data_IF_968775172060
#
_entry.id   IF_968775172060
#
_cell.length_a   1.000
_cell.length_b   1.000
_cell.length_c   1.000
_cell.angle_alpha   90.00
_cell.angle_beta   90.00
_cell.angle_gamma   90.00
#
_symmetry.space_group_name_H-M   'P 1'
#
loop_
_entity.id
_entity.type
_entity.pdbx_description
1 polymer ?
#
# COMPACT_ATOMS: atom_id res chain seq x y z
N UNK A 1 1.09 -3.64 8.80
CA UNK A 1 -0.33 -2.27 8.81
C UNK A 1 0.31 -1.55 7.28
N UNK A 2 -1.12 -1.73 6.81
CA UNK A 2 -1.01 -1.10 5.72
C UNK A 2 -2.04 -0.06 5.57
N UNK A 3 -1.64 0.89 4.71
CA UNK A 3 -2.23 1.57 4.62
C UNK A 3 -2.75 2.57 2.88
N UNK A 4 -3.60 2.21 2.23
CA UNK A 4 -4.14 3.17 0.78
C UNK A 4 -4.55 4.14 0.66
N UNK A 5 -3.69 5.07 0.16
CA UNK A 5 -4.60 6.13 -0.17
C UNK A 5 -4.79 6.80 -1.38
N UNK A 6 -6.24 6.86 -1.48
CA UNK A 6 -7.03 7.34 -2.99
C UNK A 6 -7.53 8.61 -2.88
N UNK A 7 -7.13 9.66 -3.42
CA UNK A 7 -7.21 11.00 -3.18
C UNK A 7 -8.17 11.48 -4.35
N UNK A 8 -9.67 11.86 -4.29
CA UNK A 8 -9.96 12.21 -5.31
C UNK A 8 -10.53 13.51 -5.29
N UNK A 9 -10.13 15.23 -6.03
CA UNK A 9 -10.41 16.05 -6.28
C UNK A 9 -11.59 16.40 -6.84
N UNK A 10 -12.92 16.83 -6.61
CA UNK A 10 -14.03 18.32 -7.05
C UNK A 10 -14.25 19.34 -6.07
N UNK A 11 -13.84 20.53 -7.81
CA UNK A 11 -13.61 21.53 -7.52
C UNK A 11 -15.03 22.10 -7.83
N UNK A 12 -15.52 23.12 -6.94
CA UNK A 12 -16.71 23.81 -7.40
C UNK A 12 -16.84 25.22 -6.91
N UNK A 13 -16.15 26.19 -7.99
CA UNK A 13 -16.26 27.48 -7.20
C UNK A 13 -16.92 27.59 -6.74
N UNK A 14 -16.62 29.41 -5.89
CA UNK A 14 -17.63 30.42 -6.67
C UNK A 14 -16.76 31.48 -5.54
N UNK A 15 -16.53 32.63 -6.07
CA UNK A 15 -16.18 33.98 -5.78
C UNK A 15 -17.33 34.79 -4.90
N UNK A 16 -16.77 35.62 -3.90
CA UNK A 16 -17.43 36.89 -3.62
C UNK A 16 -16.58 37.72 -3.17
N UNK A 17 -16.30 39.32 -3.08
CA UNK A 17 -15.46 39.98 -2.27
C UNK A 17 -16.47 40.70 -1.34
N UNK A 18 -15.61 41.11 -0.57
CA UNK A 18 -16.05 42.05 0.32
C UNK A 18 -15.32 42.62 1.73
N UNK A 19 -14.81 44.37 1.41
CA UNK A 19 -13.99 45.07 1.74
C UNK A 19 -13.90 45.14 3.57
N UNK A 20 -12.89 45.64 4.12
CA UNK A 20 -13.24 45.71 5.69
C UNK A 20 -13.71 46.87 6.06
N UNK A 21 -14.18 47.24 7.26
CA UNK A 21 -12.25 47.64 7.81
C UNK A 21 -12.62 47.38 9.60
N UNK A 22 -10.78 48.36 10.10
CA UNK A 22 -10.58 47.99 11.34
C UNK A 22 -11.12 49.23 12.46
N UNK A 23 -11.39 48.49 13.46
CA UNK A 23 -11.77 49.54 15.01
C UNK A 23 -11.26 48.81 15.95
N UNK A 24 -9.91 49.30 16.50
CA UNK A 24 -10.14 49.53 18.07
C UNK A 24 -9.89 50.66 18.33
N UNK A 25 -9.92 51.00 20.23
CA UNK A 25 -9.57 50.66 21.30
C UNK A 25 -10.30 50.82 22.91
N UNK A 26 -10.49 50.16 23.80
CA UNK A 26 -11.06 50.87 24.78
C UNK A 26 -12.00 50.06 26.31
N UNK A 27 -10.52 50.61 27.08
CA UNK A 27 -10.81 49.63 28.61
C UNK A 27 -11.86 50.01 29.00
N UNK A 28 -12.59 49.20 29.98
CA UNK A 28 -13.59 49.06 31.00
C UNK A 28 -13.57 47.67 31.41
N UNK A 29 -13.83 47.51 32.99
CA UNK A 29 -13.89 47.04 34.22
C UNK A 29 -15.16 45.81 33.93
N UNK A 30 -14.43 44.86 35.00
CA UNK A 30 -15.23 43.56 35.28
C UNK A 30 -16.43 44.07 36.51
N UNK A 31 -17.57 43.20 36.33
CA UNK A 31 -18.38 43.11 36.83
C UNK A 31 -19.22 41.96 37.25
N UNK A 32 -19.87 41.32 38.37
CA UNK A 32 -19.97 40.10 38.82
C UNK A 32 -21.41 39.54 38.41
N UNK A 33 -21.53 38.41 37.70
CA UNK A 33 -22.38 37.44 38.09
C UNK A 33 -23.98 37.76 37.82
N UNK A 34 -24.61 38.01 36.51
CA UNK A 34 -26.03 37.52 36.13
C UNK A 34 -26.23 36.05 35.73
N UNK A 35 -27.18 35.46 36.22
CA UNK A 35 -28.08 34.21 36.37
C UNK A 35 -27.71 33.82 34.60
N UNK A 36 -27.79 32.42 35.11
CA UNK A 36 -27.48 31.69 33.96
C UNK A 36 -28.23 31.22 32.90
N UNK A 37 -27.72 31.65 31.61
CA UNK A 37 -27.68 31.27 30.05
C UNK A 37 -27.23 30.26 29.41
N UNK A 38 -27.73 29.09 29.68
CA UNK A 38 -27.01 27.81 28.66
C UNK A 38 -26.42 28.32 27.92
N UNK A 39 -25.28 28.14 27.71
CA UNK A 39 -24.82 28.20 26.28
C UNK A 39 -25.18 27.62 25.15
N UNK A 40 -25.74 28.17 23.64
CA UNK A 40 -25.65 27.66 23.07
C UNK A 40 -24.02 26.97 22.48
N UNK A 41 -23.93 26.16 22.06
CA UNK A 41 -22.73 25.38 20.87
C UNK A 41 -22.29 26.30 20.53
N UNK A 42 -21.54 26.79 21.28
CA UNK A 42 -20.29 28.00 20.56
C UNK A 42 -19.43 27.66 20.41
N UNK A 43 -19.71 27.82 18.77
CA UNK A 43 -18.59 27.31 17.62
C UNK A 43 -16.97 27.07 18.30
N UNK A 44 -16.56 25.97 18.69
CA UNK A 44 -15.49 25.75 18.77
C UNK A 44 -14.39 26.26 17.57
N UNK A 45 -13.65 26.91 17.82
CA UNK A 45 -12.78 27.47 16.87
C UNK A 45 -12.15 26.31 16.65
N UNK A 46 -12.61 25.99 15.08
CA UNK A 46 -11.63 25.13 14.66
C UNK A 46 -10.27 25.75 14.36
N UNK A 47 -9.11 25.60 14.54
CA UNK A 47 -7.73 26.08 14.60
C UNK A 47 -7.29 25.31 13.23
N UNK A 48 -7.22 26.13 12.19
CA UNK A 48 -6.45 25.64 10.81
C UNK A 48 -5.24 26.32 11.00
N UNK A 49 -4.57 25.05 11.52
CA UNK A 49 -2.79 25.16 11.94
C UNK A 49 -2.08 25.48 10.42
N UNK A 50 -2.80 25.40 9.14
CA UNK A 50 -1.99 25.79 8.10
C UNK A 50 -2.82 26.33 7.13
N UNK A 51 -2.30 27.50 6.49
CA UNK A 51 -2.43 28.43 5.81
C UNK A 51 -2.86 27.91 4.40
N UNK A 52 -3.99 27.93 3.78
CA UNK A 52 -4.91 27.86 2.65
C UNK A 52 -3.98 27.14 1.72
N UNK A 53 -2.96 28.39 1.49
CA UNK A 53 -1.71 28.38 0.80
C UNK A 53 -0.38 27.65 0.47
N UNK A 54 -0.58 27.01 1.86
CA UNK A 54 1.15 26.09 2.32
C UNK A 54 1.26 24.80 1.15
N UNK A 55 2.47 24.99 0.57
CA UNK A 55 2.20 24.15 -0.18
C UNK A 55 3.27 22.92 0.77
N UNK A 56 2.21 21.80 0.73
CA UNK A 56 2.31 20.36 1.38
C UNK A 56 3.35 19.85 0.77
N UNK A 57 4.78 19.72 1.66
CA UNK A 57 6.18 19.51 1.33
C UNK A 57 6.10 17.78 0.99
N UNK A 58 6.44 16.94 0.15
CA UNK A 58 6.35 15.14 0.06
C UNK A 58 7.44 15.39 1.30
N UNK A 59 7.15 14.56 2.10
CA UNK A 59 7.49 13.67 3.36
C UNK A 59 7.51 11.95 3.42
N UNK A 60 8.51 11.49 3.81
CA UNK A 60 8.68 9.69 3.39
C UNK A 60 9.30 9.52 5.21
N UNK A 61 7.94 8.66 5.75
CA UNK A 61 8.23 7.79 7.10
C UNK A 61 8.44 6.69 6.88
N UNK A 62 9.49 6.06 7.47
CA UNK A 62 10.07 4.61 7.93
C UNK A 62 10.26 4.64 9.54
N UNK A 63 9.71 2.95 9.84
CA UNK A 63 9.98 2.31 10.79
C UNK A 63 9.90 1.09 10.58
N UNK A 64 10.35 0.38 12.07
CA UNK A 64 10.45 -1.19 12.52
C UNK A 64 11.96 -1.46 12.09
N UNK A 65 12.13 -3.24 11.65
CA UNK A 65 13.14 -3.36 11.38
C UNK A 65 14.07 -2.77 10.37
N UNK A 66 15.81 -2.46 10.99
CA UNK A 66 16.12 -1.74 10.33
C UNK A 66 17.63 -2.12 9.74
N UNK A 67 18.60 -3.47 10.26
CA UNK A 67 19.34 -3.89 10.46
C UNK A 67 19.41 -4.27 9.19
N UNK A 68 18.84 -4.76 8.12
CA UNK A 68 18.51 -5.21 6.48
C UNK A 68 19.02 -4.07 5.85
N UNK A 69 18.88 -2.94 6.22
CA UNK A 69 19.16 -1.59 5.78
C UNK A 69 17.60 -1.24 4.77
N UNK A 70 16.46 -2.30 5.45
CA UNK A 70 15.55 -1.39 4.57
C UNK A 70 14.94 -0.13 4.80
N UNK A 71 14.90 0.16 5.90
CA UNK A 71 14.67 1.83 6.30
C UNK A 71 15.45 2.91 5.46
N UNK A 72 16.48 2.67 5.11
CA UNK A 72 17.32 3.62 4.17
C UNK A 72 18.04 4.55 4.91
N UNK A 73 18.51 4.01 6.27
CA UNK A 73 19.15 5.08 6.71
C UNK A 73 20.63 4.19 7.43
N UNK A 74 21.59 4.80 7.11
CA UNK A 74 22.78 3.91 7.03
C UNK A 74 23.44 3.94 8.63
N UNK A 75 22.98 5.40 9.45
CA UNK A 75 23.23 5.66 10.71
C UNK A 75 22.12 4.60 11.66
N UNK A 76 21.51 4.10 11.23
CA UNK A 76 20.77 2.63 12.05
C UNK A 76 21.30 1.41 12.25
N UNK A 77 22.26 1.28 11.07
CA UNK A 77 23.16 0.02 11.15
C UNK A 77 24.66 0.06 11.55
N UNK A 78 25.06 1.44 11.22
CA UNK A 78 26.69 1.52 11.65
C UNK A 78 26.96 2.85 12.50
N UNK A 79 27.28 2.66 13.70
CA UNK A 79 27.70 3.52 14.28
C UNK A 79 28.97 4.45 14.08
N UNK A 80 28.41 5.82 13.76
CA UNK A 80 29.51 7.03 13.28
C UNK A 80 28.83 7.36 11.58
N UNK A 81 28.47 6.85 10.80
CA UNK A 81 27.84 7.40 9.44
C UNK A 81 27.31 8.72 9.95
N UNK A 82 27.27 9.31 11.04
CA UNK A 82 26.70 11.12 11.00
C UNK A 82 27.67 12.31 11.00
N UNK A 83 26.70 13.12 10.52
CA UNK A 83 28.00 14.08 10.12
C UNK A 83 28.55 15.07 11.40
N UNK A 84 28.28 14.63 12.46
CA UNK A 84 29.52 14.81 13.63
C UNK A 84 29.75 13.53 14.22
N UNK A 85 30.56 13.60 14.63
CA UNK A 85 31.60 12.44 16.02
C UNK A 85 30.75 13.04 17.35
N UNK A 86 29.51 13.21 17.53
CA UNK A 86 28.92 13.64 18.99
C UNK A 86 29.80 12.63 19.66
N UNK A 87 30.25 12.62 20.95
CA UNK A 87 30.77 11.96 21.83
C UNK A 87 29.68 10.85 22.22
N UNK A 88 30.28 9.82 22.59
CA UNK A 88 29.14 8.54 22.93
C UNK A 88 28.34 7.79 21.69
N UNK A 89 29.19 7.09 20.97
CA UNK A 89 28.75 6.28 19.94
C UNK A 89 27.07 5.66 20.48
N UNK A 90 26.33 6.04 19.98
CA UNK A 90 24.59 5.54 20.15
C UNK A 90 24.90 4.14 19.66
N UNK A 91 24.25 2.99 20.28
CA UNK A 91 23.93 1.49 20.25
C UNK A 91 23.15 1.56 18.67
N UNK A 92 24.11 0.81 18.20
CA UNK A 92 23.14 -0.13 16.94
C UNK A 92 21.60 -0.16 17.16
N UNK A 93 20.67 0.49 16.22
CA UNK A 93 19.30 -0.06 16.62
C UNK A 93 18.85 -1.16 15.26
N UNK A 94 18.15 -2.17 16.24
CA UNK A 94 18.07 -2.97 14.82
C UNK A 94 16.84 -2.70 14.35
N UNK A 95 15.71 -1.99 15.60
CA UNK A 95 14.42 -1.68 15.36
C UNK A 95 14.00 -0.18 15.36
N UNK A 96 13.67 0.57 14.33
CA UNK A 96 13.26 1.84 14.65
C UNK A 96 11.97 2.26 15.03
N UNK A 97 11.39 2.01 16.26
CA UNK A 97 9.86 1.82 16.93
C UNK A 97 9.04 2.96 16.72
N UNK A 98 9.70 4.38 16.19
CA UNK A 98 8.78 5.69 15.55
C UNK A 98 8.97 6.07 14.28
N UNK A 99 8.20 6.53 13.50
CA UNK A 99 8.49 7.01 12.49
C UNK A 99 9.35 8.09 12.54
N UNK A 100 10.45 7.62 11.32
CA UNK A 100 11.91 8.28 10.93
C UNK A 100 11.41 8.98 10.21
N UNK A 101 12.09 10.13 9.59
CA UNK A 101 12.09 11.17 8.38
C UNK A 101 13.14 10.43 7.31
N UNK A 102 12.85 9.64 6.36
CA UNK A 102 13.93 9.50 5.02
C UNK A 102 14.38 10.61 4.60
N UNK A 103 15.29 11.22 4.41
CA UNK A 103 16.00 12.48 4.15
C UNK A 103 15.87 12.19 2.12
N UNK A 104 15.11 12.50 1.35
CA UNK A 104 14.93 12.03 -0.13
C UNK A 104 14.70 13.52 -0.85
N UNK A 105 15.59 14.20 -1.81
CA UNK A 105 15.30 15.04 -2.53
C UNK A 105 14.09 15.09 -3.80
N UNK A 106 13.96 13.70 -3.80
CA UNK A 106 13.35 13.46 -4.81
C UNK A 106 11.82 13.07 -4.84
N UNK A 107 10.31 13.23 -5.27
CA UNK A 107 9.36 13.04 -4.75
C UNK A 107 8.76 12.04 -5.28
N UNK A 108 8.81 11.32 -4.40
CA UNK A 108 8.33 9.54 -4.28
C UNK A 108 6.96 9.60 -4.90
N UNK A 109 6.12 8.74 -5.60
CA UNK A 109 4.91 8.31 -5.82
C UNK A 109 4.39 7.25 -5.71
N UNK A 110 4.84 5.96 -5.43
CA UNK A 110 5.05 4.84 -5.18
C UNK A 110 6.27 4.39 -4.51
N UNK A 111 5.65 3.19 -3.28
CA UNK A 111 6.80 2.78 -2.29
C UNK A 111 5.99 1.53 -2.12
N UNK A 112 7.13 0.40 -1.79
CA UNK A 112 6.44 -0.68 -1.80
C UNK A 112 7.98 -1.32 -0.71
N UNK A 113 7.34 -2.58 -0.16
CA UNK A 113 8.05 -3.26 1.28
C UNK A 113 7.90 -4.46 0.90
N UNK A 114 9.00 -4.95 0.28
CA UNK A 114 9.24 -6.66 0.37
C UNK A 114 9.70 -7.12 1.80
N UNK A 115 10.45 -8.58 2.04
CA UNK A 115 10.52 -9.20 3.18
C UNK A 115 11.94 -8.80 3.00
N UNK A 116 12.04 -7.61 4.34
CA UNK A 116 13.16 -7.02 4.35
C UNK A 116 13.92 -5.85 3.02
N UNK A 117 13.30 -5.36 2.60
CA UNK A 117 13.73 -4.40 1.78
C UNK A 117 12.80 -3.77 0.89
N UNK A 118 12.95 -2.72 0.72
CA UNK A 118 11.94 -1.28 0.21
C UNK A 118 12.16 -1.04 -1.25
N UNK A 119 11.51 -0.61 -2.36
CA UNK A 119 11.37 0.01 -3.43
C UNK A 119 11.06 1.56 -3.43
N UNK A 120 11.17 2.67 -3.76
CA UNK A 120 10.58 3.57 -3.80
C UNK A 120 10.87 4.19 -5.41
N UNK A 121 9.87 4.54 -5.98
CA UNK A 121 9.86 5.26 -7.28
C UNK A 121 9.35 6.84 -7.21
N UNK A 122 9.35 7.10 -8.18
CA UNK A 122 8.99 8.35 -8.76
C UNK A 122 8.56 8.45 -9.88
N UNK A 123 7.60 8.73 -10.74
CA UNK A 123 7.15 9.58 -11.73
C UNK A 123 8.05 10.69 -12.43
N UNK A 124 8.99 10.87 -12.17
CA UNK A 124 10.10 11.77 -12.96
C UNK A 124 10.36 11.39 -14.36
N UNK A 125 10.83 12.21 -14.90
CA UNK A 125 11.09 12.19 -16.59
C UNK A 125 12.94 11.68 -16.34
N UNK A 126 13.37 11.83 -15.30
CA UNK A 126 14.82 11.34 -15.36
C UNK A 126 15.40 10.49 -15.54
N UNK A 127 16.23 9.89 -15.88
CA UNK A 127 16.83 8.56 -16.18
C UNK A 127 16.74 7.65 -14.67
N UNK A 128 17.15 8.44 -13.43
CA UNK A 128 17.38 7.97 -12.40
C UNK A 128 15.34 7.86 -11.61
N UNK A 129 14.46 6.69 -12.19
CA UNK A 129 13.06 6.74 -11.16
C UNK A 129 13.03 5.53 -10.29
N UNK A 130 13.85 4.65 -9.95
CA UNK A 130 13.35 3.61 -8.64
C UNK A 130 14.48 3.83 -7.83
N UNK A 131 14.55 4.05 -6.57
CA UNK A 131 15.78 3.87 -5.51
C UNK A 131 15.44 2.96 -4.38
N UNK A 132 16.10 1.71 -4.10
CA UNK A 132 16.11 0.69 -3.80
C UNK A 132 17.13 0.44 -2.30
N UNK A 133 16.44 -0.17 -1.23
CA UNK A 133 17.51 -0.64 -0.15
C UNK A 133 16.78 -1.36 1.00
N UNK A 134 17.85 -1.84 1.75
CA UNK A 134 17.75 -3.28 2.30
C UNK A 134 18.56 -4.44 1.63
N UNK A 135 17.49 -5.86 2.23
CA UNK A 135 18.27 -7.29 1.46
C UNK A 135 18.04 -7.37 0.09
N UNK A 136 19.42 -7.63 -0.59
CA UNK A 136 19.74 -7.62 -2.12
C UNK A 136 20.27 -8.95 -2.70
N UNK A 137 20.42 -10.16 -1.76
CA UNK A 137 21.26 -11.65 -2.24
C UNK A 137 20.47 -11.80 -2.91
N UNK A 138 19.20 -11.96 -3.65
CA UNK A 138 18.73 -12.73 -4.95
C UNK A 138 18.80 -11.38 -6.01
N UNK A 139 19.11 -10.21 -5.88
CA UNK A 139 19.31 -8.85 -6.43
C UNK A 139 17.99 -8.41 -6.96
N UNK A 140 17.14 -8.29 -5.71
CA UNK A 140 15.69 -7.75 -5.52
C UNK A 140 15.57 -6.46 -6.20
N UNK A 141 16.93 -5.63 -5.31
CA UNK A 141 16.89 -4.45 -5.81
C UNK A 141 17.69 -3.96 -7.24
N UNK A 142 18.21 -5.39 -7.94
CA UNK A 142 18.92 -5.39 -9.13
C UNK A 142 20.34 -5.17 -8.70
N UNK A 143 21.13 -4.95 -9.94
CA UNK A 143 22.44 -5.00 -10.11
C UNK A 143 22.75 -3.51 -8.82
N UNK A 144 23.74 -3.88 -7.50
CA UNK A 144 24.22 -2.67 -6.97
C UNK A 144 25.63 -3.41 -6.57
N UNK A 145 26.91 -2.86 -6.99
CA UNK A 145 28.65 -2.88 -6.41
C UNK A 145 28.93 -2.38 -5.44
N UNK A 146 29.83 -3.02 -4.88
CA UNK A 146 30.60 -2.36 -3.57
C UNK A 146 31.33 -1.75 -4.04
N UNK A 147 32.02 -0.67 -3.85
CA UNK A 147 33.14 0.30 -3.95
C UNK A 147 34.21 -0.03 -3.41
N UNK A 148 34.39 -0.81 -2.61
CA UNK A 148 35.32 -1.61 -2.14
C UNK A 148 36.18 -2.53 -2.30
N UNK A 149 34.91 -3.34 -2.50
CA UNK A 149 35.10 -4.78 -3.31
C UNK A 149 34.67 -5.05 -4.49
N UNK A 150 35.73 -5.18 -5.34
CA UNK A 150 35.24 -5.69 -6.99
C UNK A 150 34.80 -6.75 -7.07
N UNK A 151 34.97 -8.16 -6.29
CA UNK A 151 34.74 -9.00 -6.03
C UNK A 151 33.28 -9.37 -5.76
N UNK A 152 32.67 -8.64 -4.88
CA UNK A 152 31.15 -9.01 -4.09
C UNK A 152 30.40 -7.92 -4.47
N UNK A 153 29.28 -8.02 -4.54
CA UNK A 153 27.92 -6.88 -4.28
C UNK A 153 27.33 -6.65 -2.92
N UNK A 154 26.87 -5.97 -3.29
CA UNK A 154 26.15 -5.32 -1.76
C UNK A 154 24.95 -6.34 -1.55
N UNK A 155 25.51 -7.34 -0.35
CA UNK A 155 24.28 -7.92 0.18
C UNK A 155 22.90 -7.57 0.72
N UNK A 156 23.35 -6.61 1.51
CA UNK A 156 21.96 -5.36 1.96
C UNK A 156 22.81 -4.09 1.88
N UNK A 157 22.02 -2.86 1.15
CA UNK A 157 22.14 -1.84 0.80
C UNK A 157 21.65 -0.77 1.29
N UNK A 158 22.16 -0.12 2.23
CA UNK A 158 21.56 0.43 3.86
C UNK A 158 21.29 2.26 3.60
N UNK A 159 21.24 2.36 2.26
CA UNK A 159 20.87 3.82 1.39
C UNK A 159 19.85 3.61 0.61
N UNK A 160 18.77 4.21 -0.03
CA UNK A 160 18.11 4.46 -1.28
C UNK A 160 19.44 4.40 -2.42
N UNK A 161 19.94 3.36 -3.23
CA UNK A 161 20.19 3.33 -4.10
C UNK A 161 19.57 3.38 -5.49
N UNK A 162 19.78 4.18 -6.57
CA UNK A 162 19.40 4.29 -7.73
C UNK A 162 19.50 2.76 -8.14
N UNK A 163 18.23 1.69 -8.94
CA UNK A 163 17.93 1.07 -9.33
C UNK A 163 18.20 0.78 -10.85
N UNK A 164 18.88 0.43 -11.40
CA UNK A 164 19.35 0.13 -13.09
C UNK A 164 18.13 -0.67 -13.79
N UNK A 165 17.45 0.50 -14.82
CA UNK A 165 16.46 -0.48 -15.57
C UNK A 165 16.61 -0.51 -16.73
N UNK A 166 16.65 -1.35 -17.64
CA UNK A 166 16.95 -1.21 -19.29
C UNK A 166 15.67 -1.13 -19.88
N UNK A 167 15.43 0.65 -20.12
CA UNK A 167 14.93 1.31 -20.44
C UNK A 167 14.79 1.15 -21.88
N UNK A 168 13.68 1.46 -22.84
CA UNK A 168 14.11 1.54 -24.47
C UNK A 168 14.41 3.26 -24.52
N UNK A 169 13.65 4.46 -23.73
CA UNK A 169 13.22 5.74 -23.79
C UNK A 169 13.38 6.15 -22.23
N UNK A 170 14.71 5.89 -21.38
CA UNK A 170 14.83 6.33 -20.10
C UNK A 170 13.95 8.01 -19.79
N UNK A 171 14.33 8.48 -21.17
CA UNK A 171 13.90 10.24 -20.83
C UNK A 171 12.15 10.53 -20.93
N UNK A 172 11.32 9.52 -21.52
CA UNK A 172 9.98 9.68 -21.66
C UNK A 172 9.76 8.74 -20.68
N UNK A 173 10.00 7.29 -20.55
CA UNK A 173 9.16 6.40 -19.81
C UNK A 173 9.26 6.80 -18.21
N UNK A 174 8.22 6.52 -17.56
CA UNK A 174 7.81 7.05 -16.07
C UNK A 174 7.45 5.73 -15.46
N UNK A 175 8.08 5.61 -14.34
CA UNK A 175 7.34 4.28 -13.59
C UNK A 175 6.08 4.78 -12.77
N UNK A 176 5.11 3.68 -12.94
CA UNK A 176 3.83 4.51 -12.13
C UNK A 176 3.96 3.94 -11.12
N UNK A 177 4.25 2.11 -10.57
CA UNK A 177 4.35 1.48 -9.91
C UNK A 177 5.17 0.80 -9.20
N UNK A 178 5.50 0.14 -8.13
CA UNK A 178 6.58 -0.54 -7.48
C UNK A 178 5.71 -1.53 -6.54
N UNK A 179 6.70 -3.13 -6.92
CA UNK A 179 5.74 -4.08 -5.65
C UNK A 179 6.91 -5.00 -5.32
N UNK A 180 6.56 -5.53 -4.26
CA UNK A 180 8.20 -6.22 -3.45
C UNK A 180 7.31 -7.08 -3.04
N UNK A 181 7.87 -8.76 -3.32
CA UNK A 181 7.33 -10.18 -2.81
C UNK A 181 8.71 -10.14 -1.74
N UNK A 182 8.75 -11.66 -1.37
CA UNK A 182 9.66 -12.73 -0.30
C UNK A 182 10.76 -11.83 -1.04
N UNK A 183 11.54 -12.10 -2.61
CA UNK A 183 12.63 -12.32 -2.97
C UNK A 183 12.50 -11.62 -4.25
N UNK A 184 11.46 -11.06 -4.78
CA UNK A 184 11.14 -10.52 -6.42
C UNK A 184 10.66 -8.81 -6.03
N UNK A 185 10.74 -8.44 -7.07
CA UNK A 185 10.35 -6.91 -7.78
C UNK A 185 9.97 -6.87 -8.68
N UNK A 186 8.76 -5.62 -9.03
CA UNK A 186 7.85 -5.63 -9.99
C UNK A 186 7.88 -3.95 -10.56
N UNK A 187 8.07 -3.92 -11.73
CA UNK A 187 7.98 -2.57 -11.80
C UNK A 187 7.00 -2.00 -12.98
N UNK A 188 5.90 -1.03 -12.35
CA UNK A 188 5.09 -1.02 -13.35
C UNK A 188 5.28 0.27 -14.50
N UNK A 189 5.86 0.38 -15.70
CA UNK A 189 5.72 1.62 -16.49
C UNK A 189 4.74 1.88 -17.38
N UNK A 190 4.39 2.93 -17.54
CA UNK A 190 3.76 3.34 -18.35
C UNK A 190 3.49 3.52 -19.88
N UNK A 191 4.39 2.76 -20.59
CA UNK A 191 4.51 2.96 -22.05
C UNK A 191 5.63 1.00 -22.03
N UNK A 192 6.62 0.84 -21.36
CA UNK A 192 7.20 0.46 -21.90
C UNK A 192 6.91 -1.64 -21.02
N UNK A 193 5.46 -1.83 -20.43
CA UNK A 193 5.12 -2.61 -19.85
C UNK A 193 5.82 -2.94 -18.35
N UNK A 194 5.69 -4.01 -17.94
CA UNK A 194 6.55 -4.29 -16.75
C UNK A 194 8.00 -5.26 -16.39
N UNK A 195 8.76 -4.47 -15.31
CA UNK A 195 9.94 -5.32 -15.47
C UNK A 195 9.87 -5.69 -14.00
N UNK A 196 10.43 -6.80 -14.01
CA UNK A 196 10.69 -8.08 -12.93
C UNK A 196 12.01 -8.01 -12.36
N UNK A 197 12.40 -8.66 -11.60
CA UNK A 197 14.22 -8.93 -10.91
C UNK A 197 13.67 -9.24 -9.39
N UNK A 198 14.82 -10.16 -9.39
CA UNK A 198 14.97 -10.83 -7.70
C UNK A 198 15.09 -12.71 -8.51
N UNK A 199 14.83 -13.16 -7.63
CA UNK A 199 14.44 -14.57 -7.62
C UNK A 199 13.20 -15.12 -8.55
N UNK A 200 13.69 -16.26 -9.34
CA UNK A 200 12.90 -16.72 -10.36
C UNK A 200 12.60 -18.44 -9.71
N UNK A 201 13.06 -18.51 -8.74
CA UNK A 201 13.08 -20.13 -8.56
C UNK A 201 11.30 -20.80 -8.51
N UNK A 202 10.12 -20.07 -8.94
CA UNK A 202 8.82 -20.48 -9.19
C UNK A 202 8.54 -19.63 -9.84
N UNK A 203 9.35 -18.94 -11.04
CA UNK A 203 8.97 -18.31 -12.33
C UNK A 203 8.13 -16.75 -11.82
N UNK A 204 8.04 -16.54 -10.74
CA UNK A 204 7.35 -15.27 -10.39
C UNK A 204 8.20 -13.92 -10.99
N UNK A 205 8.87 -14.02 -11.74
CA UNK A 205 9.56 -13.03 -12.51
C UNK A 205 8.93 -12.89 -13.62
N UNK A 206 8.23 -14.19 -14.08
CA UNK A 206 7.45 -14.11 -15.82
C UNK A 206 8.52 -14.70 -16.92
N UNK A 207 9.26 -15.38 -16.47
CA UNK A 207 10.14 -16.13 -17.30
C UNK A 207 10.44 -17.47 -16.79
N UNK A 208 10.77 -18.45 -17.46
CA UNK A 208 11.19 -19.90 -17.99
C UNK A 208 12.07 -19.96 -16.45
N UNK A 209 11.95 -20.73 -15.25
CA UNK A 209 13.15 -20.78 -14.36
C UNK A 209 13.96 -21.67 -15.00
N UNK A 210 15.19 -21.35 -14.33
CA UNK A 210 16.48 -21.80 -14.73
C UNK A 210 17.47 -22.57 -13.66
N UNK A 211 17.47 -24.18 -13.94
CA UNK A 211 18.00 -24.98 -12.82
C UNK A 211 19.38 -24.08 -12.68
N UNK A 212 19.39 -24.54 -11.01
CA UNK A 212 20.53 -24.25 -10.47
C UNK A 212 20.88 -22.45 -11.06
N UNK A 213 19.77 -21.49 -11.17
CA UNK A 213 20.18 -20.47 -11.48
C UNK A 213 20.97 -19.72 -10.04
N UNK A 214 22.07 -18.88 -10.48
CA UNK A 214 22.57 -17.45 -9.43
C UNK A 214 21.99 -16.37 -9.17
N UNK A 215 20.61 -15.97 -8.15
CA UNK A 215 20.55 -14.56 -8.30
C UNK A 215 20.98 -13.44 -7.96
N UNK A 216 22.13 -14.08 -7.25
CA UNK A 216 22.85 -13.08 -6.55
C UNK A 216 23.84 -12.31 -7.51
N UNK A 217 23.91 -10.79 -7.44
CA UNK A 217 24.70 -10.06 -8.14
C UNK A 217 24.32 -10.20 -9.90
N UNK A 218 23.32 -10.09 -9.78
CA UNK A 218 22.53 -10.28 -11.04
C UNK A 218 22.28 -9.33 -11.90
N UNK A 219 22.59 -8.82 -13.50
CA UNK A 219 21.95 -7.88 -14.28
C UNK A 219 20.77 -8.11 -14.94
N UNK A 220 20.33 -9.16 -14.31
CA UNK A 220 19.38 -9.79 -14.91
C UNK A 220 17.47 -9.16 -14.38
N UNK A 221 16.99 -7.98 -15.63
CA UNK A 221 15.78 -7.74 -15.19
C UNK A 221 14.94 -8.33 -16.36
N UNK A 222 13.69 -9.04 -16.42
CA UNK A 222 12.73 -9.34 -17.41
C UNK A 222 11.69 -8.43 -17.58
N UNK A 223 11.60 -7.83 -19.26
CA UNK A 223 10.54 -7.19 -19.42
C UNK A 223 9.42 -8.05 -20.08
N UNK A 224 7.93 -7.87 -19.19
CA UNK A 224 7.30 -8.46 -19.91
C UNK A 224 6.60 -7.52 -20.35
N UNK A 225 5.91 -7.91 -21.78
CA UNK A 225 4.90 -6.88 -22.43
C UNK A 225 3.48 -7.75 -23.12
N UNK A 226 3.43 -9.23 -22.84
CA UNK A 226 2.31 -9.78 -24.04
C UNK A 226 1.31 -9.75 -22.84
N UNK A 227 0.96 -9.10 -22.63
CA UNK A 227 -0.60 -9.06 -21.99
C UNK A 227 -1.77 -8.26 -22.91
N UNK A 228 -2.59 -8.98 -22.75
CA UNK A 228 -3.88 -8.81 -23.76
C UNK A 228 -4.69 -7.29 -22.89
N UNK A 229 -3.62 -6.07 -23.23
CA UNK A 229 -3.63 -4.73 -22.78
C UNK A 229 -2.81 -3.77 -22.27
N UNK A 230 -3.12 -2.79 -21.15
CA UNK A 230 -2.17 -2.11 -20.87
C UNK A 230 -2.15 -2.65 -19.14
N UNK A 231 -1.09 -3.03 -19.10
CA UNK A 231 -1.09 -3.19 -17.26
C UNK A 231 -1.12 -2.15 -16.39
N UNK A 232 -2.14 -1.98 -15.64
CA UNK A 232 -2.81 -0.27 -15.01
C UNK A 232 -2.03 -0.95 -13.21
N UNK A 233 -2.07 -1.99 -12.65
CA UNK A 233 -1.49 -2.53 -11.64
C UNK A 233 -0.77 -3.93 -11.27
N UNK A 234 0.39 -3.91 -10.79
CA UNK A 234 1.28 -5.04 -10.10
C UNK A 234 1.35 -5.21 -8.92
N UNK A 235 1.16 -6.78 -8.41
CA UNK A 235 1.17 -6.67 -6.95
C UNK A 235 2.02 -8.26 -6.65
N UNK A 236 2.59 -8.05 -5.98
CA UNK A 236 3.46 -9.35 -5.11
C UNK A 236 2.85 -9.74 -4.65
N UNK A 237 3.04 -11.71 -4.60
CA UNK A 237 2.39 -11.90 -3.27
C UNK A 237 3.98 -12.59 -2.49
N UNK A 238 3.72 -13.83 -2.04
CA UNK A 238 5.52 -14.12 -1.33
C UNK A 238 6.41 -14.47 -2.56
N UNK A 239 5.90 -15.88 -3.53
CA UNK A 239 6.36 -16.25 -4.39
C UNK A 239 5.21 -16.27 -5.82
N UNK A 240 4.63 -15.71 -6.00
CA UNK A 240 4.10 -14.87 -7.06
C UNK A 240 3.60 -13.66 -7.36
N UNK A 241 2.82 -13.78 -8.11
CA UNK A 241 3.16 -12.35 -9.27
C UNK A 241 1.47 -11.96 -9.99
N UNK A 242 0.95 -10.92 -9.38
CA UNK A 242 -0.57 -11.04 -10.16
C UNK A 242 -0.23 -9.12 -10.82
N UNK A 243 -1.18 -9.66 -12.24
CA UNK A 243 -1.01 -8.56 -12.75
C UNK A 243 -2.75 -7.79 -13.50
N UNK A 244 -2.77 -6.56 -13.32
CA UNK A 244 -4.31 -6.22 -13.95
C UNK A 244 -4.03 -5.62 -14.84
N UNK A 245 -5.03 -6.10 -15.87
CA UNK A 245 -5.13 -4.69 -17.51
C UNK A 245 -6.06 -3.98 -17.05
N UNK A 246 -5.90 -2.99 -18.20
CA UNK A 246 -6.88 -1.77 -18.50
C UNK A 246 -8.50 -2.44 -18.65
N UNK A 247 -8.51 -3.38 -19.20
CA UNK A 247 -9.47 -4.06 -19.86
C UNK A 247 -10.17 -4.80 -18.22
N UNK A 248 -9.90 -4.92 -17.12
CA UNK A 248 -9.49 -5.48 -15.95
C UNK A 248 -10.00 -7.13 -15.60
N UNK A 249 -8.59 -7.62 -16.89
CA UNK A 249 -8.64 -9.08 -17.25
C UNK A 249 -7.27 -9.49 -16.13
N UNK A 250 -7.09 -10.66 -15.14
CA UNK A 250 -5.93 -10.64 -14.36
C UNK A 250 -5.05 -11.74 -14.89
N UNK A 251 -3.84 -11.63 -14.69
CA UNK A 251 -3.03 -12.78 -15.02
C UNK A 251 -2.30 -13.21 -13.82
N UNK A 252 -1.45 -13.96 -13.66
CA UNK A 252 -0.23 -14.62 -12.53
C UNK A 252 0.70 -15.28 -13.58
N UNK A 253 1.67 -15.33 -12.55
CA UNK A 253 2.35 -16.55 -12.37
C UNK A 253 3.32 -16.56 -11.45
N UNK A 254 4.10 -17.56 -10.67
CA UNK A 254 4.80 -18.09 -9.90
C UNK A 254 4.62 -19.16 -9.27
N UNK A 255 4.73 -19.52 -7.97
CA UNK A 255 4.35 -21.10 -6.88
C UNK A 255 2.89 -20.79 -6.95
N UNK A 256 2.41 -22.02 -7.54
CA UNK A 256 0.90 -22.18 -7.51
C UNK A 256 0.60 -23.23 -6.46
N UNK A 257 1.30 -23.86 -5.33
CA UNK A 257 1.14 -25.09 -4.59
C UNK A 257 -0.13 -24.89 -4.07
N UNK A 258 -0.57 -23.67 -3.55
CA UNK A 258 -1.87 -23.09 -2.40
C UNK A 258 -3.05 -23.00 -3.63
N UNK A 259 -2.65 -22.97 -4.70
CA UNK A 259 -3.63 -22.08 -5.35
C UNK A 259 -3.27 -20.73 -6.22
N UNK A 260 -2.26 -20.11 -5.26
CA UNK A 260 -2.68 -18.42 -5.30
C UNK A 260 -2.22 -18.15 -6.78
N UNK A 261 -1.69 -18.35 -7.79
CA UNK A 261 -2.13 -18.55 -8.90
C UNK A 261 -3.49 -18.40 -9.57
N UNK A 262 -4.38 -19.25 -8.88
CA UNK A 262 -5.78 -18.87 -9.39
C UNK A 262 -6.17 -19.40 -10.95
N UNK A 263 -4.96 -21.00 -11.54
CA UNK A 263 -5.47 -20.95 -12.57
C UNK A 263 -5.98 -22.50 -12.77
N UNK A 264 -6.82 -22.94 -12.10
CA UNK A 264 -7.33 -23.99 -12.06
C UNK A 264 -6.29 -25.44 -11.46
N UNK A 265 -4.66 -25.05 -11.35
CA UNK A 265 -4.36 -26.39 -10.91
C UNK A 265 -3.07 -25.83 -9.91
N UNK A 266 -2.37 -27.07 -9.53
CA UNK A 266 -1.41 -26.64 -8.39
C UNK A 266 0.06 -26.25 -8.72
N UNK A 267 0.67 -26.42 -9.68
CA UNK A 267 1.79 -26.23 -10.64
C UNK A 267 2.04 -24.89 -10.54
N UNK A 268 3.14 -25.15 -10.75
CA UNK A 268 4.44 -23.84 -11.09
C UNK A 268 3.88 -23.20 -12.47
N UNK A 269 3.86 -21.72 -12.73
CA UNK A 269 3.53 -20.75 -13.95
C UNK A 269 4.72 -20.20 -13.82
N UNK A 270 5.55 -20.12 -15.35
CA UNK A 270 6.59 -19.47 -15.45
C UNK A 270 6.11 -17.68 -16.06
N UNK A 271 5.06 -18.41 -16.99
CA UNK A 271 4.87 -17.80 -17.99
C UNK A 271 3.56 -16.27 -17.06
N UNK A 272 3.27 -15.06 -17.22
CA UNK A 272 1.95 -14.99 -16.58
C UNK A 272 0.93 -15.06 -17.86
N UNK A 273 -0.18 -15.87 -16.86
CA UNK A 273 -1.30 -16.64 -17.37
C UNK A 273 -2.42 -15.84 -17.12
N UNK A 274 -3.52 -15.57 -17.89
CA UNK A 274 -4.85 -15.33 -17.50
C UNK A 274 -5.69 -16.01 -16.72
N UNK A 275 -6.47 -14.80 -15.87
CA UNK A 275 -6.85 -16.02 -14.59
C UNK A 275 -8.54 -15.90 -15.43
N UNK A 276 -9.13 -17.25 -15.30
CA UNK A 276 -10.62 -17.52 -15.47
C UNK A 276 -11.29 -17.97 -14.77
N UNK A 277 -12.28 -18.64 -14.50
CA UNK A 277 -13.31 -19.04 -13.60
C UNK A 277 -14.11 -17.58 -13.42
N UNK A 278 -14.51 -17.78 -12.03
CA UNK A 278 -15.16 -16.66 -11.40
C UNK A 278 -15.32 -14.82 -12.12
N UNK A 279 -13.96 -14.78 -12.26
CA UNK A 279 -13.21 -13.51 -12.70
C UNK A 279 -13.67 -13.33 -14.67
N UNK A 280 -14.24 -14.68 -15.71
CA UNK A 280 -14.12 -14.86 -16.86
C UNK A 280 -15.55 -13.27 -16.86
N UNK A 281 -15.47 -12.65 -17.54
CA UNK A 281 -16.13 -11.56 -17.99
C UNK A 281 -16.23 -10.17 -16.56
N UNK A 282 -15.61 -10.53 -15.76
CA UNK A 282 -15.43 -9.22 -14.56
C UNK A 282 -14.60 -8.35 -14.91
N UNK A 283 -15.18 -7.06 -14.94
CA UNK A 283 -13.85 -5.68 -15.12
C UNK A 283 -13.19 -5.49 -13.62
N UNK A 284 -12.59 -6.25 -13.40
CA UNK A 284 -11.42 -6.19 -11.87
C UNK A 284 -10.93 -4.42 -11.83
N UNK A 285 -11.38 -4.31 -10.97
CA UNK A 285 -10.75 -2.98 -10.72
C UNK A 285 -9.25 -2.41 -9.49
N UNK A 286 -9.59 -3.44 -8.58
CA UNK A 286 -8.25 -3.88 -7.92
C UNK A 286 -7.69 -5.01 -7.53
N UNK A 287 -6.34 -5.32 -7.70
CA UNK A 287 -5.56 -6.64 -6.37
C UNK A 287 -5.36 -6.54 -5.46
N UNK A 288 -5.30 -7.34 -4.36
CA UNK A 288 -4.66 -7.59 -3.01
C UNK A 288 -3.61 -9.04 -2.72
N UNK A 289 -2.94 -8.88 -2.84
CA UNK A 289 -1.67 -10.30 -2.00
C UNK A 289 -0.25 -9.42 -1.47
N UNK A 290 0.32 -10.29 -0.73
CA UNK A 290 1.33 -10.16 0.06
C UNK A 290 2.06 -11.55 0.47
N UNK A 291 1.12 -12.53 0.91
CA UNK A 291 1.21 -14.00 1.21
C UNK A 291 0.89 -14.62 0.33
N UNK A 292 0.41 -15.88 0.45
CA UNK A 292 -0.52 -17.12 -0.31
C UNK A 292 -1.93 -16.62 -0.85
N UNK A 293 -2.61 -16.09 0.33
CA UNK A 293 -3.75 -15.35 -0.03
C UNK A 293 -4.03 -13.95 -1.37
N UNK A 294 -4.98 -14.75 -2.27
CA UNK A 294 -5.55 -13.55 -3.23
C UNK A 294 -6.81 -12.46 -3.04
N UNK A 295 -6.84 -11.61 -3.26
CA UNK A 295 -8.38 -10.82 -3.19
C UNK A 295 -8.52 -10.19 -4.91
N UNK A 296 -9.54 -10.17 -5.56
CA UNK A 296 -9.79 -9.08 -6.10
C UNK A 296 -11.05 -8.23 -6.38
N UNK A 297 -11.05 -7.21 -6.35
CA UNK A 297 -12.25 -6.25 -6.06
C UNK A 297 -12.95 -5.69 -7.73
N UNK A 298 -14.35 -6.50 -8.06
CA UNK A 298 -14.89 -6.20 -9.65
C UNK A 298 -15.24 -3.91 -9.37
N UNK A 299 -15.79 -3.61 -10.69
CA UNK A 299 -15.98 -2.10 -10.69
C UNK A 299 -17.39 -2.08 -10.06
N UNK A 300 -18.09 -3.47 -10.24
CA UNK A 300 -19.39 -3.51 -9.67
C UNK A 300 -19.69 -3.23 -8.07
N UNK A 301 -18.41 -3.93 -7.52
CA UNK A 301 -18.06 -3.90 -5.99
C UNK A 301 -18.08 -5.46 -5.41
N UNK A 302 -18.08 -6.45 -6.68
CA UNK A 302 -17.96 -7.94 -6.08
C UNK A 302 -16.21 -8.03 -5.56
N UNK A 303 -16.59 -8.96 -4.38
CA UNK A 303 -15.06 -8.92 -4.27
C UNK A 303 -15.27 -11.01 -4.44
N UNK A 304 -13.65 -11.11 -4.66
CA UNK A 304 -13.02 -12.25 -5.10
C UNK A 304 -12.33 -12.60 -4.35
N UNK A 305 -12.20 -14.09 -4.37
CA UNK A 305 -10.44 -14.71 -3.63
C UNK A 305 -10.14 -16.27 -3.97
N UNK A 306 -9.08 -16.44 -4.26
CA UNK A 306 -8.45 -17.78 -4.31
C UNK A 306 -6.65 -17.44 -3.49
N UNK A 307 -6.33 -18.68 -3.79
CA UNK A 307 -5.11 -19.19 -2.62
C UNK A 307 -5.10 -19.76 -1.43
N UNK A 308 -4.08 -19.82 -0.37
CA UNK A 308 -4.66 -20.30 1.12
C UNK A 308 -5.78 -19.66 1.58
N UNK A 309 -6.12 -20.89 2.23
CA UNK A 309 -7.31 -20.50 3.46
C UNK A 309 -7.45 -21.49 4.55
N UNK A 310 -6.20 -21.27 4.90
CA UNK A 310 -5.82 -22.06 6.32
C UNK A 310 -6.01 -21.28 7.90
N UNK A 311 -6.06 -19.70 7.24
CA UNK A 311 -6.25 -19.28 8.64
C UNK A 311 -8.04 -18.55 8.39
N UNK A 312 -8.70 -19.24 7.15
CA UNK A 312 -10.48 -18.78 7.16
C UNK A 312 -10.52 -18.13 6.07
N UNK A 313 -9.16 -17.09 5.33
CA UNK A 313 -9.92 -16.21 4.70
C UNK A 313 -10.69 -16.48 3.92
N UNK A 314 -11.20 -17.56 3.04
CA UNK A 314 -12.10 -18.16 2.25
C UNK A 314 -13.49 -18.66 3.05
N UNK A 315 -13.39 -19.05 3.85
CA UNK A 315 -13.93 -20.14 4.73
C UNK A 315 -15.68 -20.10 4.59
N UNK A 316 -15.93 -18.25 4.01
CA UNK A 316 -17.01 -18.22 3.76
C UNK A 316 -18.06 -18.94 2.35
N UNK A 317 -16.76 -19.41 1.75
CA UNK A 317 -17.43 -19.96 0.59
C UNK A 317 -16.94 -21.24 0.03
N UNK A 318 -15.89 -21.90 0.79
CA UNK A 318 -15.72 -23.27 0.42
C UNK A 318 -14.52 -23.54 1.83
N UNK A 319 -14.85 -24.80 2.39
CA UNK A 319 -14.21 -25.59 3.12
C UNK A 319 -13.12 -26.12 2.87
N UNK A 320 -12.40 -26.03 1.68
CA UNK A 320 -10.87 -26.02 1.58
C UNK A 320 -9.81 -25.44 1.46
N UNK A 321 -8.97 -25.57 2.23
CA UNK A 321 -7.67 -24.75 2.72
C UNK A 321 -7.08 -24.48 1.18
N UNK A 322 -7.31 -24.90 0.30
CA UNK A 322 -6.32 -24.47 -0.69
C UNK A 322 -7.45 -24.35 -2.00
N UNK A 323 -7.46 -22.83 -2.26
CA UNK A 323 -8.67 -22.56 -3.40
C UNK A 323 -7.55 -22.12 -5.13
N UNK A 324 -7.84 -23.12 -6.05
CA UNK A 324 -6.82 -22.91 -7.46
C UNK A 324 -7.80 -22.07 -8.28
N UNK A 325 -8.83 -22.01 -7.92
CA UNK A 325 -9.85 -21.17 -8.84
C UNK A 325 -10.27 -19.84 -7.90
N UNK A 326 -10.41 -18.78 -8.45
CA UNK A 326 -11.16 -18.08 -8.04
C UNK A 326 -13.01 -18.16 -7.74
N UNK A 327 -13.19 -17.91 -6.28
CA UNK A 327 -14.76 -18.01 -6.27
C UNK A 327 -15.28 -16.58 -5.85
N UNK A 328 -16.36 -16.04 -5.68
CA UNK A 328 -17.28 -15.03 -5.15
C UNK A 328 -17.08 -15.34 -3.83
N UNK A 329 -16.40 -14.00 -3.15
CA UNK A 329 -16.91 -14.12 -1.48
C UNK A 329 -18.53 -13.66 -1.25
N UNK A 330 -19.39 -13.99 -0.97
CA UNK A 330 -20.58 -14.53 -0.67
C UNK A 330 -20.77 -13.43 0.34
N UNK A 331 -20.89 -11.88 0.50
CA UNK A 331 -21.45 -11.14 1.23
C UNK A 331 -23.01 -11.34 1.77
N UNK A 332 -22.72 -13.11 2.92
CA UNK A 332 -24.31 -12.88 3.57
C UNK A 332 -24.16 -11.84 4.40
N UNK A 333 -24.58 -10.72 4.55
CA UNK A 333 -24.86 -9.60 5.62
C UNK A 333 -25.93 -8.71 4.42
N UNK A 334 -26.98 -8.83 4.46
CA UNK A 334 -28.06 -7.52 4.42
C UNK A 334 -27.37 -5.86 4.97
N UNK A 335 -25.93 -5.67 4.88
CA UNK A 335 -25.43 -4.81 5.68
C UNK A 335 -24.04 -4.35 4.81
N UNK A 336 -24.35 -4.00 3.04
CA UNK A 336 -23.76 -2.68 2.14
C UNK A 336 -25.16 -2.07 1.58
N UNK A 337 -25.68 -1.39 2.47
CA UNK A 337 -26.47 -0.52 2.25
C UNK A 337 -26.54 0.31 3.53
N UNK A 338 -25.20 1.13 3.37
CA UNK A 338 -24.70 2.19 4.47
C UNK A 338 -24.03 3.52 3.32
N UNK A 339 -24.31 3.16 1.96
CA UNK A 339 -24.18 4.58 0.98
C UNK A 339 -24.83 4.96 0.20
N UNK A 340 -26.47 4.61 0.33
CA UNK A 340 -27.50 5.23 -0.66
C UNK A 340 -28.87 5.78 0.58
N UNK A 341 -28.11 6.78 1.78
CA UNK A 341 -29.33 7.86 1.65
C UNK A 341 -30.05 8.33 0.66
N UNK A 342 -30.96 8.25 -0.31
CA UNK A 342 -31.56 9.43 -1.11
C UNK A 342 -32.18 9.96 -0.51
N UNK A 343 -31.74 11.68 -0.75
CA UNK A 343 -32.11 12.71 -0.06
C UNK A 343 -33.72 12.23 -0.18
N UNK A 344 -34.53 12.80 0.80
CA UNK A 344 -36.05 12.96 0.75
C UNK A 344 -36.25 14.32 0.48
N UNK A 345 -37.48 14.45 -0.71
CA UNK A 345 -37.98 15.83 -1.19
C UNK A 345 -38.21 16.54 0.28
N UNK A 346 -38.51 18.12 0.70
CA UNK A 346 -38.39 18.62 1.32
C UNK A 346 -40.23 18.81 1.66
N UNK A 347 -40.51 18.11 3.06
CA UNK A 347 -42.09 18.09 3.20
C UNK A 347 -42.55 19.65 3.65
N UNK A 348 -43.53 19.95 3.19
CA UNK A 348 -44.61 21.33 3.50
C UNK A 348 -45.34 21.17 4.19
N UNK A 349 -45.18 22.08 4.86
CA UNK A 349 -46.43 22.16 6.53
C UNK A 349 -47.47 21.45 7.09
N UNK A 350 -48.17 19.87 7.13
CA UNK A 350 -49.28 20.15 8.10
C UNK A 350 -49.20 18.66 8.85
N UNK A 351 -49.43 19.17 10.80
CA UNK A 351 -50.44 18.68 11.31
C UNK A 351 -49.82 16.65 11.84
N UNK A 352 -49.10 17.19 13.10
CA UNK A 352 -50.22 16.48 14.28
C UNK A 352 -50.24 14.99 14.57
N UNK A 353 -49.27 14.39 15.74
CA UNK A 353 -50.16 13.57 16.50
C UNK A 353 -49.43 12.27 16.63
N UNK A 354 -49.35 12.24 17.47
CA UNK A 354 -49.15 10.88 18.98
C UNK A 354 -48.55 9.64 18.72
N UNK A 355 -47.32 9.16 19.07
CA UNK A 355 -47.20 8.62 20.53
C UNK A 355 -46.34 7.75 20.82
N UNK A 356 -45.21 7.47 21.86
CA UNK A 356 -45.03 6.23 22.46
C UNK A 356 -43.32 6.17 22.07
N UNK A 357 -42.77 6.18 23.10
CA UNK A 357 -40.92 5.79 23.97
C UNK A 357 -41.18 4.80 23.93
N UNK A 358 -40.78 4.00 23.64
CA UNK A 358 -39.53 2.91 24.58
C UNK A 358 -38.40 2.39 24.52
N UNK A 359 -37.99 2.34 25.05
CA UNK A 359 -36.56 2.05 25.99
C UNK A 359 -35.55 1.07 25.26
N UNK A 360 -34.30 0.90 24.88
CA UNK A 360 -33.64 0.34 24.55
C UNK A 360 -32.71 0.00 25.69
N UNK A 361 -32.80 -1.91 25.62
CA UNK A 361 -32.39 -2.69 26.69
C UNK A 361 -30.76 -3.55 26.10
N UNK A 362 -29.66 -2.94 26.58
CA UNK A 362 -28.56 -3.70 26.55
C UNK A 362 -27.85 -4.99 26.97
N UNK A 363 -28.14 -6.21 26.83
CA UNK A 363 -27.37 -6.59 27.85
C UNK A 363 -26.00 -7.12 27.36
N UNK A 364 -25.20 -7.09 28.73
CA UNK A 364 -23.62 -7.39 28.90
C UNK A 364 -23.60 -8.57 29.24
N UNK A 365 -22.66 -9.77 28.88
CA UNK A 365 -21.94 -10.46 29.07
C UNK A 365 -21.01 -10.23 30.29
N UNK A 366 -21.48 -11.50 31.32
CA UNK A 366 -21.03 -11.60 32.70
C UNK A 366 -19.54 -11.73 32.27
N UNK A 367 -18.82 -11.94 33.27
CA UNK A 367 -17.09 -12.29 33.60
C UNK A 367 -17.18 -13.54 34.44
N UNK A 368 -16.04 -14.39 34.34
CA UNK A 368 -15.95 -15.96 34.91
C UNK A 368 -14.89 -16.01 35.63
N UNK A 369 -15.72 -16.40 36.76
CA UNK A 369 -14.44 -16.77 38.20
C UNK A 369 -13.14 -17.55 37.93
N UNK A 370 -12.50 -17.17 38.45
CA UNK A 370 -10.89 -17.95 38.84
C UNK A 370 -10.97 -19.06 40.03
N UNK A 371 -10.72 -20.18 39.77
CA UNK A 371 -10.25 -21.25 41.03
C UNK A 371 -8.82 -20.58 41.91
N UNK A 372 -9.06 -20.72 42.92
CA UNK A 372 -7.87 -20.33 44.18
C UNK A 372 -6.79 -21.79 43.95
N UNK A 373 -5.66 -21.48 44.38
CA UNK A 373 -4.46 -22.05 44.57
C UNK A 373 -4.22 -22.96 45.89
N UNK A 374 -3.36 -23.95 45.53
CA UNK A 374 -3.36 -24.77 46.50
C UNK A 374 -1.63 -25.10 45.96
#
# INVERSE_FOLDING_TARGET
>A
MGLAALAARARLGWRLSGSGPELRPGRGHWTAAGRSRSPREADTPVFQYVGERASRADRIFVWGFSFSGALGVPTFVLPGAGPEPRAGSRPRRRIQPVPYRLELDQKISSAACGYGFTLLSSKTKDVTKVWGMGLNKDSQLGFHRSRKDTTRGYEYVLEPSPVPLPLDRPQDTQVLQVSCGRAHSLILTDREGVFSMGNNSYGQCGRNVVEDEIYSESHRVTRLQDFEGQVVQVVCGQDHSLFLTDKGEVYSCGWGADGQTGLGHYNITSVPTKLGGDLAGVHVVQLATYGDCCLAVSAEGGLFGWGNSEYLQLASVTDSTQCNMCAPKGCRSRVCTWMRTPVPPAPSPQAVGHSQYFRSHCPWPLRSPRPPPH
#
